data_IF_801137086755
#
_entry.id   IF_801137086755
#
_cell.length_a   1.000
_cell.length_b   1.000
_cell.length_c   1.000
_cell.angle_alpha   90.00
_cell.angle_beta   90.00
_cell.angle_gamma   90.00
#
_symmetry.space_group_name_H-M   'P 1'
#
loop_
_entity.id
_entity.type
_entity.pdbx_description
1 polymer ?
#
# COMPACT_ATOMS: atom_id res chain seq x y z
N UNK A 1 -4.33 -3.12 -0.61
CA UNK A 1 -5.78 -3.68 -0.62
C UNK A 1 -6.66 -3.49 0.55
N UNK A 2 -7.73 -3.59 0.19
CA UNK A 2 -8.91 -3.10 1.33
C UNK A 2 -8.94 -5.12 2.91
N UNK A 3 -9.60 -4.69 3.55
CA UNK A 3 -9.92 -6.13 4.51
C UNK A 3 -9.41 -7.52 3.90
N UNK A 4 -10.18 -7.52 2.57
CA UNK A 4 -9.94 -8.88 2.10
C UNK A 4 -8.75 -9.29 1.53
N UNK A 5 -8.02 -8.13 1.05
CA UNK A 5 -6.59 -8.64 0.41
C UNK A 5 -6.47 -8.06 -1.18
N UNK A 6 -5.47 -8.84 -1.74
CA UNK A 6 -5.79 -8.15 -3.14
C UNK A 6 -6.91 -9.61 -3.81
N UNK A 7 -7.98 -8.74 -4.34
CA UNK A 7 -9.39 -9.72 -5.21
C UNK A 7 -8.88 -9.72 -6.54
N UNK A 8 -10.14 -10.09 -6.95
CA UNK A 8 -10.13 -10.39 -8.37
C UNK A 8 -10.15 -8.54 -8.96
N UNK A 9 -11.47 -8.05 -8.17
CA UNK A 9 -11.94 -6.64 -8.66
C UNK A 9 -10.09 -5.53 -8.65
N UNK A 10 -8.98 -5.71 -7.77
CA UNK A 10 -7.72 -4.97 -7.34
C UNK A 10 -7.26 -5.35 -8.98
N UNK A 11 -7.42 -6.64 -8.98
CA UNK A 11 -6.26 -7.19 -10.66
C UNK A 11 -7.05 -6.61 -11.67
N UNK A 12 -8.19 -6.63 -12.02
CA UNK A 12 -9.20 -5.85 -13.12
C UNK A 12 -8.67 -4.37 -13.61
N UNK A 13 -8.85 -3.25 -11.87
CA UNK A 13 -7.97 -1.97 -11.97
C UNK A 13 -6.47 -1.73 -12.11
N UNK A 14 -5.58 -3.14 -11.80
CA UNK A 14 -4.39 -3.23 -12.02
C UNK A 14 -4.09 -3.34 -13.63
N UNK A 15 -4.94 -4.45 -14.14
CA UNK A 15 -4.96 -4.68 -15.40
C UNK A 15 -5.74 -3.21 -16.29
N UNK A 16 -6.43 -2.56 -16.03
CA UNK A 16 -7.40 -1.34 -16.61
C UNK A 16 -5.94 -0.17 -16.64
N UNK A 17 -5.12 -0.66 -16.00
CA UNK A 17 -3.67 0.97 -15.82
C UNK A 17 -2.82 0.77 -16.71
N UNK A 18 -2.37 -0.64 -17.24
CA UNK A 18 -1.35 -1.40 -18.20
C UNK A 18 -1.42 -0.14 -18.62
N UNK A 19 -1.71 1.09 -19.41
CA UNK A 19 -1.15 1.40 -20.26
C UNK A 19 -1.06 3.14 -19.62
N UNK A 20 -0.97 3.47 -18.50
CA UNK A 20 -1.31 4.54 -17.47
C UNK A 20 0.39 4.51 -16.66
N UNK A 21 0.61 3.16 -15.74
CA UNK A 21 0.91 2.45 -15.12
C UNK A 21 0.99 1.63 -14.54
N UNK A 22 2.63 1.27 -14.21
CA UNK A 22 2.76 -0.63 -13.87
C UNK A 22 2.03 -0.39 -11.88
N UNK A 23 0.84 -1.08 -12.18
CA UNK A 23 0.62 -1.36 -10.85
C UNK A 23 1.25 -2.42 -9.91
N UNK A 24 1.77 -2.39 -8.75
CA UNK A 24 2.31 -2.80 -7.72
C UNK A 24 1.88 -3.81 -6.61
N UNK A 25 0.82 -4.74 -6.49
CA UNK A 25 0.45 -5.22 -5.21
C UNK A 25 1.09 -5.18 -4.20
N UNK A 26 0.70 -5.05 -2.75
CA UNK A 26 1.53 -5.18 -1.82
C UNK A 26 0.39 -5.84 -0.87
N UNK A 27 1.26 -6.49 -0.25
CA UNK A 27 0.90 -7.49 0.58
C UNK A 27 0.95 -7.50 2.28
N UNK A 28 -0.18 -7.75 3.50
CA UNK A 28 -0.10 -7.32 4.64
C UNK A 28 -1.24 -8.23 5.53
N UNK A 29 -1.12 -8.58 6.09
CA UNK A 29 -2.29 -9.33 7.18
C UNK A 29 -3.16 -8.41 6.97
N UNK A 30 -4.21 -9.13 7.18
CA UNK A 30 -6.20 -8.85 6.74
C UNK A 30 -6.27 -8.07 8.18
N UNK A 31 -7.45 -7.54 8.04
CA UNK A 31 -8.40 -6.43 8.88
C UNK A 31 -8.68 -7.41 10.12
N UNK A 32 -9.20 -8.56 9.85
CA UNK A 32 -9.54 -9.73 11.07
C UNK A 32 -8.05 -9.93 12.06
N UNK A 33 -6.86 -9.67 11.52
CA UNK A 33 -5.60 -10.18 12.22
C UNK A 33 -5.40 -8.84 13.08
N UNK A 34 -5.79 -7.60 12.62
CA UNK A 34 -5.73 -6.33 13.50
C UNK A 34 -7.22 -6.17 14.78
N UNK A 35 -8.03 -6.52 14.14
CA UNK A 35 -9.29 -7.00 15.38
C UNK A 35 -8.64 -8.20 16.44
N UNK A 36 -7.91 -9.13 16.23
CA UNK A 36 -7.56 -10.25 17.32
C UNK A 36 -6.22 -9.30 18.05
N UNK A 37 -6.06 -8.23 17.70
CA UNK A 37 -5.02 -7.60 18.62
C UNK A 37 -3.79 -8.64 17.95
N UNK A 38 -3.54 -9.18 16.75
CA UNK A 38 -2.51 -9.60 16.36
C UNK A 38 -1.33 -8.94 15.78
N UNK A 39 -1.49 -7.63 15.31
CA UNK A 39 -0.93 -6.76 14.08
C UNK A 39 -1.54 -5.46 14.64
N UNK A 40 -0.49 -4.53 14.16
CA UNK A 40 -1.00 -3.04 14.05
C UNK A 40 -0.95 -2.81 12.72
N UNK A 41 -1.77 -1.48 12.77
CA UNK A 41 -1.49 -0.51 11.09
C UNK A 41 -0.02 0.17 10.97
N UNK A 42 0.93 -0.10 12.10
CA UNK A 42 2.50 0.22 11.92
C UNK A 42 3.05 -0.81 11.57
N UNK A 43 2.75 -2.18 11.90
CA UNK A 43 3.52 -3.46 11.28
C UNK A 43 3.18 -3.91 9.85
N UNK A 44 1.53 -3.17 9.12
CA UNK A 44 1.35 -3.14 7.80
C UNK A 44 1.87 -2.58 7.18
N UNK A 45 2.42 -1.23 8.05
CA UNK A 45 3.33 -0.25 7.38
C UNK A 45 4.57 -0.62 6.39
N UNK A 46 4.89 -1.45 7.87
CA UNK A 46 6.65 -1.57 7.60
C UNK A 46 6.56 -2.55 6.60
N UNK A 47 5.61 -3.62 7.03
CA UNK A 47 5.80 -5.26 5.63
C UNK A 47 5.16 -4.30 3.70
N UNK A 48 4.85 -3.25 3.88
CA UNK A 48 4.79 -2.48 3.08
C UNK A 48 6.04 -1.91 2.30
N UNK A 49 6.22 -0.86 3.74
CA UNK A 49 7.82 -0.56 3.05
C UNK A 49 8.74 -1.14 2.66
N UNK A 50 8.75 -2.52 3.09
CA UNK A 50 9.60 -3.24 2.87
C UNK A 50 10.20 -3.76 1.53
N UNK A 51 8.46 -3.87 0.89
CA UNK A 51 8.20 -4.47 -0.16
C UNK A 51 8.41 -3.10 -1.59
N UNK A 52 7.95 -1.88 -1.02
CA UNK A 52 8.59 -0.72 -1.70
C UNK A 52 10.06 -0.84 -1.88
N UNK A 53 10.96 -0.76 -0.58
CA UNK A 53 12.07 -0.87 -1.30
C UNK A 53 12.74 -1.90 -2.08
N UNK A 54 12.46 -3.14 -1.41
CA UNK A 54 12.94 -4.13 -2.77
C UNK A 54 12.41 -4.04 -4.23
N UNK A 55 11.42 -3.58 -4.33
CA UNK A 55 10.86 -2.99 -5.54
C UNK A 55 11.28 -1.83 -6.44
N UNK A 56 11.42 -0.84 -5.93
CA UNK A 56 11.53 0.44 -6.12
C UNK A 56 12.39 1.71 -4.97
N UNK A 57 13.76 1.35 -4.22
CA UNK A 57 15.05 1.26 -3.81
C UNK A 57 15.00 3.01 -3.35
N UNK A 58 14.68 3.55 -4.65
CA UNK A 58 14.82 4.76 -5.12
C UNK A 58 14.00 6.15 -5.91
N UNK A 59 13.74 7.29 -6.08
CA UNK A 59 12.94 7.80 -6.84
C UNK A 59 11.46 7.86 -6.30
N UNK A 60 10.39 8.27 -6.80
CA UNK A 60 9.38 8.93 -6.44
C UNK A 60 8.66 7.63 -6.01
N UNK A 61 7.59 7.72 -5.28
CA UNK A 61 6.86 7.17 -4.61
C UNK A 61 5.09 7.41 -4.75
N UNK A 62 4.29 6.70 -5.92
CA UNK A 62 2.63 7.02 -5.82
C UNK A 62 2.47 5.60 -4.75
N UNK A 63 1.19 5.74 -4.61
CA UNK A 63 0.81 5.13 -3.34
C UNK A 63 -1.06 5.06 -3.42
N UNK A 64 -1.33 3.89 -3.41
CA UNK A 64 -3.10 3.78 -3.79
C UNK A 64 -3.64 2.74 -2.68
N UNK A 65 -4.47 3.29 -2.13
CA UNK A 65 -5.44 2.70 -0.93
C UNK A 65 -7.04 2.27 -0.87
N UNK A 66 -7.25 1.40 -1.01
CA UNK A 66 -8.76 0.93 -0.40
C UNK A 66 -9.37 0.60 0.47
N UNK A 67 -9.94 1.73 0.93
CA UNK A 67 -10.69 1.33 2.20
C UNK A 67 -9.35 0.79 3.43
N UNK A 68 -9.81 -0.20 4.26
CA UNK A 68 -8.36 -0.27 5.21
C UNK A 68 -6.56 0.13 4.17
N UNK A 69 -6.48 -0.56 3.43
CA UNK A 69 -5.41 -0.33 2.24
C UNK A 69 -5.10 1.49 2.29
N UNK A 70 -6.07 2.40 2.25
CA UNK A 70 -6.30 3.81 2.38
C UNK A 70 -5.37 4.17 3.88
N UNK A 71 -5.63 3.83 4.94
CA UNK A 71 -5.07 3.81 6.19
C UNK A 71 -3.59 3.65 6.02
N UNK A 72 -3.45 2.55 5.38
CA UNK A 72 -2.34 1.73 5.43
C UNK A 72 -1.05 2.59 4.59
N UNK A 73 -1.72 2.96 3.27
CA UNK A 73 -1.02 3.83 2.26
C UNK A 73 -0.64 5.48 2.91
N UNK A 74 -1.72 5.67 3.31
CA UNK A 74 -1.73 7.05 4.26
C UNK A 74 -0.17 7.06 5.31
N UNK A 75 -0.24 6.02 6.04
CA UNK A 75 0.85 5.40 6.96
C UNK A 75 2.47 5.23 6.51
N UNK A 76 2.31 4.73 5.09
CA UNK A 76 2.99 4.82 4.36
C UNK A 76 4.17 5.85 3.88
N UNK A 77 3.65 6.63 3.19
CA UNK A 77 3.20 7.91 2.87
C UNK A 77 3.81 8.90 3.74
N UNK A 78 3.08 8.88 5.03
CA UNK A 78 3.61 9.53 5.95
C UNK A 78 5.19 9.13 6.70
N UNK A 79 5.58 7.98 6.19
CA UNK A 79 6.91 7.27 7.04
C UNK A 79 8.08 7.33 5.90
N UNK A 80 7.42 7.11 4.37
CA UNK A 80 8.24 7.64 3.36
C UNK A 80 8.88 9.08 3.43
N UNK A 81 7.73 10.09 3.76
CA UNK A 81 8.52 11.45 3.65
C UNK A 81 9.36 11.78 4.67
N UNK A 82 9.56 11.29 6.27
CA UNK A 82 9.99 11.48 7.40
C UNK A 82 11.08 11.10 7.00
N UNK A 83 11.42 9.88 6.05
CA UNK A 83 12.69 9.33 5.58
C UNK A 83 13.47 9.94 4.62
N UNK A 84 12.71 11.51 4.32
CA UNK A 84 13.35 11.93 3.08
C UNK A 84 12.84 11.84 2.06
N UNK A 85 11.98 10.56 1.72
CA UNK A 85 11.66 10.08 0.47
C UNK A 85 10.45 10.93 -0.13
N UNK A 86 10.16 10.94 -1.69
CA UNK A 86 9.36 11.56 -2.10
C UNK A 86 8.01 11.02 -2.70
N UNK A 87 6.74 11.43 -1.88
CA UNK A 87 5.39 10.73 -2.33
C UNK A 87 4.88 11.67 -3.52
N UNK A 88 4.70 11.49 -4.41
CA UNK A 88 4.10 12.53 -5.59
C UNK A 88 2.59 12.24 -5.55
N UNK A 89 1.78 11.05 -5.28
CA UNK A 89 0.92 10.70 -5.35
C UNK A 89 0.02 10.13 -3.91
N UNK A 90 -1.02 10.33 -3.13
CA UNK A 90 -1.69 9.03 -2.35
C UNK A 90 -3.05 9.63 -2.82
N UNK A 91 -3.58 8.27 -3.25
CA UNK A 91 -4.96 8.02 -3.46
C UNK A 91 -5.57 7.37 -2.40
N UNK A 92 -6.88 7.47 -2.01
CA UNK A 92 -7.62 6.96 -1.32
C UNK A 92 -9.12 6.42 -1.89
N UNK A 93 -9.03 5.03 -1.76
CA UNK A 93 -10.70 5.24 -2.42
C UNK A 93 -11.59 4.33 -1.69
#
# INVERSE_FOLDING_TARGET
>A
PGSVGYGPSLAAFAASMGRTARVVPVRYPALATILQGKTSVGDMAEAALDQIRRVQPEGNVRLLGHSLGGVVAFEVASRLLAAGRNVKFLGIL
#
